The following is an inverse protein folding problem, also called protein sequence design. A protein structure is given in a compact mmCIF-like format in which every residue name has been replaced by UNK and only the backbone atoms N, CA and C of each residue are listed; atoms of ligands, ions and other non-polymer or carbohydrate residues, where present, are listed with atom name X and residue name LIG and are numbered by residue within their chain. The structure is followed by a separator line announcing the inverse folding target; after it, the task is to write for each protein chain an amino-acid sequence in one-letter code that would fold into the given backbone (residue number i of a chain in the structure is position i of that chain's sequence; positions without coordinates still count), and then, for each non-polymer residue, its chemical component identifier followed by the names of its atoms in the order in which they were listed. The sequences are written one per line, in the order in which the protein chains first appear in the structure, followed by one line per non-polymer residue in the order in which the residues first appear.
data_IF_725446689892
#
_entry.id   IF_725446689892
#
_cell.length_a   1.000
_cell.length_b   1.000
_cell.length_c   1.000
_cell.angle_alpha   90.00
_cell.angle_beta   90.00
_cell.angle_gamma   90.00
#
_symmetry.space_group_name_H-M   'P 1'
#
loop_
_entity.id
_entity.type
_entity.pdbx_description
1 polymer ?
#
# COMPACT_ATOMS: atom_id res chain seq x y z
N UNK A 1 -36.76 89.25 -52.36
CA UNK A 1 -36.80 88.04 -51.53
C UNK A 1 -35.69 88.03 -50.97
N UNK A 2 -35.34 88.76 -49.39
CA UNK A 2 -34.90 88.68 -48.70
C UNK A 2 -33.66 87.78 -48.36
N UNK A 3 -32.81 89.22 -47.69
CA UNK A 3 -32.55 89.45 -46.66
C UNK A 3 -31.73 89.10 -45.94
N UNK A 4 -29.69 90.24 -45.47
CA UNK A 4 -29.70 90.71 -44.63
C UNK A 4 -28.69 89.28 -43.49
N UNK A 5 -27.21 89.61 -43.18
CA UNK A 5 -26.41 90.42 -42.79
C UNK A 5 -25.96 89.28 -41.08
N UNK A 6 -24.57 88.94 -41.66
CA UNK A 6 -23.74 89.31 -40.00
C UNK A 6 -24.38 88.78 -38.76
N UNK A 7 -22.88 88.10 -38.15
CA UNK A 7 -22.11 88.62 -37.52
C UNK A 7 -21.27 87.67 -36.54
N UNK A 8 -20.26 88.05 -36.09
CA UNK A 8 -19.46 87.32 -34.99
C UNK A 8 -19.64 86.56 -33.64
N UNK A 9 -19.19 85.22 -33.61
CA UNK A 9 -19.57 84.83 -31.99
C UNK A 9 -18.22 83.36 -32.06
N UNK A 10 -17.14 84.07 -31.40
CA UNK A 10 -16.26 82.82 -30.49
C UNK A 10 -16.64 82.25 -29.47
N UNK A 11 -16.68 80.93 -29.50
CA UNK A 11 -16.67 79.64 -28.37
C UNK A 11 -15.70 78.38 -29.19
N UNK A 12 -14.75 78.67 -28.12
CA UNK A 12 -13.44 77.93 -27.44
C UNK A 12 -14.29 76.16 -27.09
N UNK A 13 -13.98 74.88 -27.89
CA UNK A 13 -14.02 73.58 -27.04
C UNK A 13 -12.50 73.16 -27.84
N UNK A 14 -11.54 72.89 -27.27
CA UNK A 14 -10.52 72.40 -27.27
C UNK A 14 -11.01 70.97 -26.60
N UNK A 15 -10.76 70.03 -27.63
CA UNK A 15 -11.52 68.45 -27.52
C UNK A 15 -10.03 67.84 -27.32
N UNK A 16 -9.14 68.32 -26.24
CA UNK A 16 -8.57 67.22 -25.26
C UNK A 16 -8.61 65.46 -25.85
N UNK A 17 -8.42 65.11 -26.77
CA UNK A 17 -8.43 63.59 -26.48
C UNK A 17 -7.50 62.63 -25.72
N UNK A 18 -7.84 62.83 -24.63
CA UNK A 18 -7.51 62.08 -24.00
C UNK A 18 -8.02 60.54 -24.02
N UNK A 19 -6.56 60.01 -24.87
CA UNK A 19 -6.44 58.74 -24.88
C UNK A 19 -5.99 57.90 -23.69
N UNK A 20 -6.98 57.78 -22.47
CA UNK A 20 -6.88 56.90 -21.40
C UNK A 20 -6.26 55.34 -22.30
N UNK A 21 -5.46 54.98 -22.34
CA UNK A 21 -4.57 53.78 -22.40
C UNK A 21 -5.01 53.19 -21.11
N UNK A 22 -5.89 52.76 -20.89
CA UNK A 22 -6.53 51.65 -20.16
C UNK A 22 -5.67 50.74 -20.09
N UNK A 23 -4.66 50.91 -18.83
CA UNK A 23 -3.83 49.31 -18.78
C UNK A 23 -4.77 48.50 -18.13
N UNK A 24 -5.12 47.32 -19.61
CA UNK A 24 -6.06 46.41 -19.24
C UNK A 24 -5.31 45.52 -17.91
N UNK A 25 -5.46 45.21 -16.91
CA UNK A 25 -4.83 44.57 -16.02
C UNK A 25 -5.16 43.10 -16.79
N UNK A 26 -3.80 42.56 -16.86
CA UNK A 26 -3.67 40.95 -17.52
C UNK A 26 -4.58 40.24 -16.83
N UNK A 27 -4.93 39.41 -17.71
CA UNK A 27 -6.25 38.50 -17.30
C UNK A 27 -5.60 37.23 -17.80
N UNK A 28 -6.08 36.12 -16.95
CA UNK A 28 -5.54 34.83 -17.31
C UNK A 28 -5.72 33.96 -18.66
N UNK A 29 -6.55 34.28 -19.64
CA UNK A 29 -6.80 34.52 -20.58
C UNK A 29 -6.32 35.13 -21.18
N UNK A 30 -5.34 36.14 -21.05
CA UNK A 30 -4.62 36.92 -21.97
C UNK A 30 -3.54 36.21 -21.87
N UNK A 31 -3.24 35.73 -20.60
CA UNK A 31 -1.23 35.23 -20.36
C UNK A 31 -1.68 33.91 -21.52
N UNK A 32 -2.81 33.04 -21.42
CA UNK A 32 -3.28 31.93 -22.38
C UNK A 32 -2.84 31.90 -23.70
N UNK A 33 -3.56 33.49 -23.88
CA UNK A 33 -3.67 33.68 -25.84
C UNK A 33 -2.14 34.56 -26.05
N UNK A 34 -1.41 34.61 -25.09
CA UNK A 34 0.36 35.27 -24.97
C UNK A 34 0.94 34.18 -25.00
N UNK A 35 0.69 32.80 -25.03
CA UNK A 35 1.41 31.61 -24.71
C UNK A 35 2.24 31.48 -23.39
N UNK A 36 1.92 32.80 -22.27
CA UNK A 36 2.83 32.56 -21.49
C UNK A 36 1.96 31.77 -19.82
N UNK A 37 1.10 31.59 -19.99
CA UNK A 37 0.59 30.14 -18.96
C UNK A 37 -0.40 29.46 -19.87
N UNK A 38 0.08 28.04 -19.83
CA UNK A 38 -0.41 27.10 -20.33
C UNK A 38 -0.76 26.06 -19.55
N UNK A 39 -1.69 24.78 -20.11
CA UNK A 39 -2.60 23.68 -19.73
C UNK A 39 -2.56 22.33 -20.58
N UNK A 40 -1.97 21.28 -20.38
CA UNK A 40 -1.91 20.28 -21.08
C UNK A 40 -2.42 19.33 -20.11
N UNK A 41 -3.21 17.79 -21.02
CA UNK A 41 -3.36 16.74 -19.95
C UNK A 41 -2.87 15.64 -20.97
N UNK A 42 -2.53 14.63 -20.37
CA UNK A 42 -2.14 13.45 -21.35
C UNK A 42 -2.49 12.32 -20.23
N UNK A 43 -2.37 10.95 -20.75
CA UNK A 43 -2.72 9.91 -20.09
C UNK A 43 -1.92 9.10 -20.44
N UNK A 44 -1.37 7.66 -19.86
CA UNK A 44 -0.53 6.93 -19.53
C UNK A 44 -0.63 5.42 -18.99
N UNK A 45 -0.79 4.50 -19.69
CA UNK A 45 -0.83 4.42 -20.99
C UNK A 45 -1.90 4.94 -21.71
N UNK A 46 -1.86 5.00 -22.92
CA UNK A 46 -2.98 5.48 -23.72
C UNK A 46 -3.59 4.34 -24.86
N UNK A 47 -2.52 3.44 -25.19
CA UNK A 47 -3.34 2.14 -25.87
C UNK A 47 -3.24 0.96 -25.12
N UNK A 48 -3.72 -0.08 -26.06
CA UNK A 48 -4.20 -1.43 -25.60
C UNK A 48 -4.79 -1.73 -24.02
N UNK A 49 -5.41 -0.79 -23.68
CA UNK A 49 -6.43 -0.48 -22.37
C UNK A 49 -7.41 -1.33 -22.30
N UNK A 50 -7.19 -2.43 -21.32
CA UNK A 50 -8.17 -2.99 -20.46
C UNK A 50 -9.38 -2.44 -19.33
N UNK A 51 -10.25 -3.26 -19.12
CA UNK A 51 -11.23 -2.50 -17.99
C UNK A 51 -10.75 -3.09 -16.71
N UNK A 52 -10.24 -2.08 -15.52
CA UNK A 52 -10.12 -2.44 -14.37
C UNK A 52 -8.45 -1.85 -14.21
N UNK A 53 -7.96 -1.61 -15.49
CA UNK A 53 -6.52 -0.94 -16.04
C UNK A 53 -6.18 0.58 -15.54
N UNK A 54 -5.27 0.60 -14.10
CA UNK A 54 -4.81 1.77 -14.16
C UNK A 54 -4.11 2.45 -15.27
N UNK A 55 -4.58 3.94 -15.52
CA UNK A 55 -4.19 4.93 -15.90
C UNK A 55 -3.64 6.48 -15.78
N UNK A 56 -2.83 6.78 -15.88
CA UNK A 56 -2.19 8.02 -14.91
C UNK A 56 -2.27 9.20 -15.77
N UNK A 57 -3.46 10.04 -15.49
CA UNK A 57 -3.44 11.16 -16.20
C UNK A 57 -2.87 12.10 -15.30
N UNK A 58 -2.33 12.57 -16.51
CA UNK A 58 -0.95 13.77 -15.95
C UNK A 58 -1.84 15.19 -16.56
N UNK A 59 -1.91 16.08 -15.49
CA UNK A 59 -1.68 17.78 -15.94
C UNK A 59 -0.93 18.30 -15.92
N UNK A 60 -0.48 19.12 -16.55
CA UNK A 60 0.95 19.79 -16.51
C UNK A 60 0.46 21.94 -16.79
N UNK A 61 0.46 22.08 -16.27
CA UNK A 61 0.39 23.92 -15.89
C UNK A 61 1.83 24.34 -15.96
N UNK A 62 2.06 25.01 -16.94
CA UNK A 62 3.07 25.97 -17.19
C UNK A 62 3.40 27.54 -17.25
N UNK A 63 3.82 28.10 -16.34
CA UNK A 63 3.81 29.61 -16.60
C UNK A 63 5.03 30.06 -16.81
N UNK A 64 5.68 31.16 -17.83
CA UNK A 64 7.45 32.03 -18.11
C UNK A 64 7.37 32.46 -17.03
N UNK A 65 6.46 32.79 -15.63
CA UNK A 65 6.70 33.37 -14.58
C UNK A 65 6.70 32.67 -13.24
N UNK A 66 5.75 32.68 -12.10
CA UNK A 66 6.05 31.99 -10.62
C UNK A 66 4.14 32.09 -10.91
N UNK A 67 4.21 30.81 -9.30
CA UNK A 67 2.86 30.25 -9.37
C UNK A 67 3.02 31.40 -7.68
N UNK A 68 2.03 32.00 -7.51
CA UNK A 68 1.94 32.80 -5.86
C UNK A 68 1.23 32.33 -4.86
N UNK A 69 0.25 31.62 -5.43
CA UNK A 69 -0.65 30.66 -4.71
C UNK A 69 -0.81 29.09 -5.25
N UNK A 70 -1.30 27.71 -4.10
CA UNK A 70 -1.58 26.65 -4.68
C UNK A 70 -2.47 26.62 -6.04
N UNK A 71 -2.30 25.54 -7.13
CA UNK A 71 -2.94 25.11 -8.12
C UNK A 71 -4.69 24.23 -7.37
N UNK A 72 -5.62 24.06 -8.18
CA UNK A 72 -6.73 23.09 -7.90
C UNK A 72 -7.13 22.70 -8.81
N UNK A 73 -7.70 21.49 -9.24
CA UNK A 73 -8.16 20.87 -10.10
C UNK A 73 -9.85 20.33 -9.55
N UNK A 74 -10.58 20.86 -10.55
CA UNK A 74 -12.15 20.24 -10.53
C UNK A 74 -11.82 18.80 -11.17
N UNK A 75 -12.04 17.43 -10.57
CA UNK A 75 -11.70 16.26 -10.98
C UNK A 75 -13.21 16.30 -12.10
N UNK A 76 -13.83 15.93 -13.17
CA UNK A 76 -14.97 15.78 -13.85
C UNK A 76 -15.69 14.66 -13.40
N UNK A 77 -16.80 14.19 -12.99
CA UNK A 77 -17.25 12.95 -13.29
C UNK A 77 -17.81 12.48 -14.80
N UNK A 78 -17.50 11.28 -15.02
CA UNK A 78 -17.15 10.72 -16.20
C UNK A 78 -17.92 9.21 -16.25
N UNK A 79 -18.76 8.95 -16.71
CA UNK A 79 -20.10 7.53 -16.52
C UNK A 79 -18.96 5.95 -16.81
N UNK A 80 -18.67 5.38 -15.73
CA UNK A 80 -17.86 4.32 -16.43
C UNK A 80 -16.09 4.57 -16.04
N UNK A 81 -16.19 5.70 -15.54
CA UNK A 81 -14.57 6.06 -15.05
C UNK A 81 -14.27 6.17 -13.86
N UNK A 82 -13.84 6.03 -12.94
CA UNK A 82 -12.88 6.13 -11.43
C UNK A 82 -11.94 6.98 -11.19
N UNK A 83 -12.01 8.26 -11.52
CA UNK A 83 -10.95 9.10 -11.61
C UNK A 83 -10.42 9.80 -10.30
N UNK A 84 -9.43 9.35 -9.34
CA UNK A 84 -8.69 9.69 -8.17
C UNK A 84 -7.78 10.34 -8.07
N UNK A 85 -7.32 11.36 -7.11
CA UNK A 85 -6.62 12.10 -7.20
C UNK A 85 -5.80 11.39 -5.95
N UNK A 86 -4.79 11.17 -6.33
CA UNK A 86 -3.80 9.75 -4.99
C UNK A 86 -2.85 10.87 -4.41
N UNK A 87 -2.47 11.65 -5.32
CA UNK A 87 -1.49 12.40 -4.96
C UNK A 87 -1.64 13.88 -4.01
N UNK A 88 -1.34 14.25 -2.79
CA UNK A 88 -1.66 15.65 -2.45
C UNK A 88 -1.33 16.48 -3.06
N UNK A 89 -0.22 16.75 -3.83
CA UNK A 89 0.46 18.05 -4.18
C UNK A 89 0.60 17.83 -5.38
N UNK A 90 1.08 18.68 -6.12
CA UNK A 90 1.65 18.77 -7.68
C UNK A 90 3.24 18.68 -7.18
N UNK A 91 3.38 17.90 -8.45
CA UNK A 91 5.11 18.19 -8.44
C UNK A 91 5.34 19.45 -8.78
N UNK A 92 6.79 19.85 -8.51
CA UNK A 92 7.31 21.44 -9.03
C UNK A 92 8.71 21.24 -10.10
N UNK A 93 8.73 21.70 -11.23
CA UNK A 93 10.07 21.71 -11.87
C UNK A 93 9.70 23.12 -12.60
N UNK A 94 10.89 23.63 -12.98
CA UNK A 94 11.60 24.57 -13.73
C UNK A 94 12.42 24.16 -14.98
N UNK A 95 12.15 24.42 -16.26
CA UNK A 95 12.71 24.37 -17.54
C UNK A 95 13.11 25.43 -18.57
N UNK A 96 13.75 25.59 -19.42
CA UNK A 96 14.12 26.04 -20.29
C UNK A 96 13.94 26.33 -21.78
N UNK A 97 12.98 27.03 -22.15
CA UNK A 97 12.50 27.01 -23.55
C UNK A 97 12.51 28.63 -24.12
N UNK A 98 13.82 28.39 -24.87
CA UNK A 98 13.95 29.37 -26.25
C UNK A 98 15.02 30.53 -25.01
N UNK A 99 15.80 29.70 -24.15
CA UNK A 99 16.40 30.59 -23.17
C UNK A 99 15.46 31.33 -21.78
N UNK A 100 14.02 31.81 -22.24
CA UNK A 100 12.66 31.93 -21.04
C UNK A 100 12.58 30.47 -20.08
N UNK A 101 13.04 31.08 -18.82
CA UNK A 101 12.55 29.91 -17.50
C UNK A 101 11.55 30.14 -17.31
N UNK A 102 10.90 28.86 -17.45
CA UNK A 102 9.09 28.19 -17.11
C UNK A 102 9.18 27.47 -15.80
N UNK A 103 8.11 27.65 -14.89
CA UNK A 103 7.93 26.95 -13.99
C UNK A 103 6.63 25.97 -14.13
N UNK A 104 6.89 24.72 -13.56
CA UNK A 104 6.28 23.93 -14.53
C UNK A 104 5.37 23.04 -13.17
N UNK A 105 4.33 22.68 -13.28
CA UNK A 105 3.39 22.13 -12.21
C UNK A 105 2.65 20.90 -12.45
N UNK A 106 2.61 19.34 -12.12
CA UNK A 106 2.57 18.63 -12.52
C UNK A 106 1.63 17.61 -11.47
N UNK A 107 0.42 17.33 -11.63
CA UNK A 107 -0.86 16.86 -11.07
C UNK A 107 -0.89 15.26 -11.62
N UNK A 108 -1.04 14.61 -10.93
CA UNK A 108 -1.74 13.42 -11.12
C UNK A 108 -2.43 12.50 -10.53
N UNK A 109 -3.49 12.18 -11.36
CA UNK A 109 -4.76 11.71 -11.36
C UNK A 109 -4.44 9.91 -11.98
N UNK A 110 -5.02 8.61 -11.06
CA UNK A 110 -5.51 7.69 -10.92
C UNK A 110 -6.72 7.39 -11.82
N UNK A 111 -7.06 6.93 -13.48
CA UNK A 111 -7.85 6.85 -13.87
C UNK A 111 -8.42 5.18 -13.89
N UNK A 112 -9.51 4.67 -13.47
CA UNK A 112 -9.52 3.65 -13.74
C UNK A 112 -11.20 2.79 -14.76
N UNK A 113 -10.97 2.87 -16.00
CA UNK A 113 -12.33 2.27 -16.57
C UNK A 113 -12.54 1.04 -16.12
N UNK A 114 -14.05 1.10 -16.04
CA UNK A 114 -14.73 0.10 -15.38
C UNK A 114 -15.55 -1.03 -16.62
N UNK A 115 -15.40 -0.34 -17.22
CA UNK A 115 -16.06 -1.48 -18.51
C UNK A 115 -14.70 -1.10 -20.04
N UNK A 116 -15.33 -1.61 -21.35
CA UNK A 116 -14.50 -1.21 -22.17
C UNK A 116 -15.65 -0.30 -22.90
N UNK A 117 -15.39 0.44 -23.75
CA UNK A 117 -15.63 1.31 -24.57
C UNK A 117 -14.57 2.66 -25.14
N UNK A 118 -15.24 3.79 -25.68
CA UNK A 118 -14.68 5.01 -25.80
C UNK A 118 -14.78 5.97 -24.50
N UNK A 119 -14.03 6.42 -24.08
CA UNK A 119 -13.95 7.25 -22.83
C UNK A 119 -13.72 9.03 -23.62
N UNK A 120 -14.37 9.62 -23.02
CA UNK A 120 -14.01 11.22 -22.97
C UNK A 120 -13.97 11.81 -21.79
N UNK A 121 -13.04 12.04 -21.03
CA UNK A 121 -12.32 13.21 -20.40
C UNK A 121 -12.69 14.50 -20.37
N UNK A 122 -14.05 15.56 -20.40
CA UNK A 122 -14.02 16.27 -20.59
C UNK A 122 -12.69 17.41 -20.20
N UNK A 123 -12.72 18.77 -20.60
CA UNK A 123 -11.63 19.89 -20.57
C UNK A 123 -11.53 19.51 -18.73
N UNK A 124 -10.57 19.89 -18.04
CA UNK A 124 -10.63 19.77 -16.49
C UNK A 124 -9.88 21.19 -16.09
N UNK A 125 -11.04 21.48 -15.44
CA UNK A 125 -10.94 23.15 -15.04
C UNK A 125 -9.44 23.14 -13.90
N UNK A 126 -8.78 24.10 -14.24
CA UNK A 126 -7.27 24.00 -13.23
C UNK A 126 -7.64 25.50 -12.53
N UNK A 127 -7.79 25.67 -11.24
CA UNK A 127 -7.39 27.01 -10.65
C UNK A 127 -6.28 27.74 -10.38
N UNK A 128 -5.30 28.45 -10.95
CA UNK A 128 -4.10 28.77 -11.05
C UNK A 128 -4.43 30.62 -9.95
N UNK A 129 -2.76 30.75 -9.64
CA UNK A 129 -2.36 32.16 -9.00
C UNK A 129 -1.21 32.64 -9.52
N UNK A 130 -1.10 33.31 -10.75
CA UNK A 130 0.26 33.31 -11.51
C UNK A 130 0.83 35.10 -11.15
N UNK A 131 1.91 35.14 -10.96
CA UNK A 131 2.89 36.45 -11.03
C UNK A 131 2.99 36.95 -12.18
N UNK A 132 2.41 37.89 -12.45
CA UNK A 132 2.41 38.99 -13.80
C UNK A 132 3.50 39.60 -13.90
N UNK A 133 3.56 40.79 -15.26
CA UNK A 133 4.71 41.68 -15.44
C UNK A 133 3.77 43.25 -14.40
N UNK A 134 2.92 43.22 -14.06
CA UNK A 134 2.00 44.21 -13.21
C UNK A 134 2.37 43.96 -12.13
N UNK A 135 1.81 44.64 -10.97
CA UNK A 135 1.79 44.86 -9.62
C UNK A 135 1.69 43.73 -8.91
N UNK A 136 0.36 43.19 -9.15
CA UNK A 136 -0.86 42.38 -8.38
C UNK A 136 -0.75 41.21 -9.37
N UNK A 137 -0.78 39.63 -8.55
CA UNK A 137 -0.88 38.38 -9.25
C UNK A 137 -2.41 38.65 -9.56
N UNK A 138 -2.10 37.52 -10.51
CA UNK A 138 -3.65 37.34 -11.21
C UNK A 138 -4.13 35.87 -10.72
N UNK A 139 -5.43 35.97 -10.64
CA UNK A 139 -6.36 34.47 -10.06
C UNK A 139 -7.67 34.22 -11.18
N UNK A 140 -7.39 32.91 -11.69
CA UNK A 140 -8.32 32.35 -12.70
C UNK A 140 -8.37 31.19 -12.98
N UNK A 141 -8.75 30.79 -14.44
CA UNK A 141 -9.16 29.43 -14.69
C UNK A 141 -8.65 28.70 -16.18
N UNK A 142 -8.17 28.18 -15.61
CA UNK A 142 -7.42 27.19 -17.15
C UNK A 142 -8.45 26.12 -17.37
N UNK A 143 -8.39 25.48 -18.72
CA UNK A 143 -8.82 24.29 -18.88
C UNK A 143 -8.24 24.00 -19.63
N UNK A 144 -7.71 22.76 -19.33
CA UNK A 144 -7.69 21.63 -20.34
C UNK A 144 -8.02 21.10 -21.72
N UNK A 145 -7.56 20.60 -22.59
CA UNK A 145 -8.18 20.26 -23.29
C UNK A 145 -8.71 18.85 -23.12
N UNK A 146 -9.90 18.08 -23.99
CA UNK A 146 -10.89 16.97 -23.76
C UNK A 146 -9.55 15.88 -24.04
N UNK A 147 -9.48 14.61 -23.63
CA UNK A 147 -9.07 13.99 -23.49
C UNK A 147 -9.10 11.91 -24.23
N UNK A 148 -9.53 11.52 -25.07
CA UNK A 148 -9.87 10.77 -25.13
C UNK A 148 -9.28 9.53 -25.64
N UNK A 149 -10.09 8.34 -24.93
CA UNK A 149 -9.25 6.99 -25.46
C UNK A 149 -10.46 5.76 -25.11
N UNK A 150 -9.88 4.41 -25.60
CA UNK A 150 -10.65 3.07 -25.60
C UNK A 150 -9.87 2.19 -24.61
N UNK A 151 -11.14 2.03 -23.86
CA UNK A 151 -10.49 0.30 -23.64
C UNK A 151 -11.33 -0.82 -24.56
N UNK A 152 -10.72 -1.92 -24.58
CA UNK A 152 -11.19 -3.56 -25.00
C UNK A 152 -11.06 -4.40 -24.12
N UNK A 153 -12.42 -5.57 -24.35
CA UNK A 153 -11.74 -6.66 -23.50
C UNK A 153 -10.69 -7.92 -24.75
N UNK A 154 -9.40 -7.67 -24.20
CA UNK A 154 -8.86 -8.81 -25.57
C UNK A 154 -9.53 -10.35 -25.34
N UNK A 155 -9.52 -10.90 -26.35
CA UNK A 155 -10.12 -12.55 -26.42
C UNK A 155 -10.26 -13.52 -25.30
N UNK A 156 -8.69 -13.24 -25.06
CA UNK A 156 -8.40 -14.09 -23.55
C UNK A 156 -9.23 -13.94 -22.69
N UNK A 157 -9.52 -13.01 -22.46
CA UNK A 157 -10.57 -12.20 -21.21
C UNK A 157 -12.34 -12.38 -21.79
N UNK A 158 -12.95 -12.80 -22.97
CA UNK A 158 -14.14 -12.31 -23.56
C UNK A 158 -15.25 -13.47 -23.06
N UNK A 159 -14.64 -14.88 -22.28
CA UNK A 159 -15.44 -15.36 -21.14
C UNK A 159 -15.51 -15.56 -19.82
N UNK A 160 -14.61 -14.28 -19.69
CA UNK A 160 -14.28 -13.93 -18.07
C UNK A 160 -15.05 -12.88 -17.32
N UNK A 161 -15.97 -13.42 -16.50
CA UNK A 161 -17.16 -12.63 -16.03
C UNK A 161 -16.48 -11.24 -14.84
N UNK A 162 -15.32 -11.74 -14.58
CA UNK A 162 -14.35 -11.15 -13.45
C UNK A 162 -13.12 -10.92 -13.56
N UNK A 163 -11.79 -10.43 -13.27
CA UNK A 163 -10.64 -10.39 -13.81
C UNK A 163 -10.03 -9.00 -12.48
N UNK A 164 -8.68 -9.28 -12.24
CA UNK A 164 -8.31 -8.04 -11.98
C UNK A 164 -6.81 -7.32 -12.95
N UNK A 165 -7.08 -6.24 -12.84
CA UNK A 165 -5.97 -6.12 -14.51
C UNK A 165 -5.15 -5.38 -13.67
N UNK A 166 -3.71 -5.62 -13.29
CA UNK A 166 -2.69 -5.39 -12.55
C UNK A 166 -1.38 -5.56 -12.80
N UNK A 167 -0.10 -4.77 -12.69
CA UNK A 167 1.23 -5.98 -12.98
C UNK A 167 1.61 -6.80 -12.17
N UNK A 168 1.11 -6.82 -11.10
CA UNK A 168 0.95 -8.20 -10.10
C UNK A 168 -0.21 -7.77 -8.85
N UNK A 169 -0.75 -9.22 -8.65
CA UNK A 169 -1.59 -9.85 -7.88
C UNK A 169 -1.38 -11.14 -7.33
N UNK A 170 -1.96 -11.09 -6.25
CA UNK A 170 -1.54 -12.08 -5.10
C UNK A 170 -2.97 -12.42 -4.36
N UNK A 171 -3.04 -13.77 -4.24
CA UNK A 171 -3.99 -14.63 -3.48
C UNK A 171 -3.81 -15.15 -2.20
N UNK A 172 -3.59 -14.59 -0.72
CA UNK A 172 -3.10 -16.03 0.03
C UNK A 172 -4.49 -16.60 1.10
N UNK A 173 -4.53 -17.72 1.42
CA UNK A 173 -4.97 -18.26 2.79
C UNK A 173 -4.36 -18.66 3.90
N UNK A 174 -5.18 -18.50 4.53
CA UNK A 174 -4.16 -19.01 6.15
C UNK A 174 -5.49 -19.17 7.16
N UNK A 175 -5.04 -20.25 8.32
CA UNK A 175 -5.57 -20.85 9.11
C UNK A 175 -5.31 -20.18 10.83
N UNK A 176 -5.91 -19.85 11.71
CA UNK A 176 -5.44 -19.75 12.44
C UNK A 176 -5.06 -20.88 13.61
N UNK A 177 -6.00 -22.47 13.41
CA UNK A 177 -5.29 -23.69 13.86
C UNK A 177 -5.21 -24.68 12.65
N UNK A 178 -4.44 -25.69 13.15
CA UNK A 178 -4.94 -27.13 12.01
C UNK A 178 -6.11 -27.44 12.20
N UNK A 179 -6.64 -27.94 10.75
CA UNK A 179 -7.93 -28.16 11.15
C UNK A 179 -8.25 -29.91 11.30
N UNK A 180 -7.30 -30.65 11.38
CA UNK A 180 -7.33 -31.96 12.13
C UNK A 180 -7.35 -31.91 13.76
N UNK A 181 -8.57 -33.64 13.46
CA UNK A 181 -9.06 -33.43 14.75
C UNK A 181 -9.98 -32.13 15.57
N UNK A 182 -10.68 -31.44 14.82
CA UNK A 182 -11.61 -30.56 15.10
C UNK A 182 -12.80 -31.61 16.03
N UNK A 183 -13.38 -30.68 17.08
CA UNK A 183 -14.62 -30.99 17.62
C UNK A 183 -16.03 -30.43 17.87
N UNK A 184 -17.12 -30.89 17.79
CA UNK A 184 -18.36 -29.97 17.48
C UNK A 184 -18.44 -29.23 18.73
N UNK A 185 -18.29 -27.92 18.11
CA UNK A 185 -18.36 -26.92 19.28
C UNK A 185 -17.00 -26.11 18.93
N UNK A 186 -16.01 -26.58 18.38
CA UNK A 186 -14.69 -25.84 17.74
C UNK A 186 -14.78 -24.75 17.03
N UNK A 187 -13.87 -23.56 17.14
CA UNK A 187 -13.95 -22.61 16.44
C UNK A 187 -12.62 -22.51 15.78
N UNK A 188 -12.74 -21.80 14.34
CA UNK A 188 -11.35 -21.77 13.81
C UNK A 188 -11.64 -20.58 12.72
N UNK A 189 -10.70 -19.54 12.57
CA UNK A 189 -10.61 -18.45 11.51
C UNK A 189 -9.87 -18.85 10.51
N UNK A 190 -10.53 -18.40 9.13
CA UNK A 190 -9.85 -18.37 7.83
C UNK A 190 -9.67 -16.88 7.38
N UNK A 191 -8.68 -16.47 7.09
CA UNK A 191 -7.66 -15.11 6.47
C UNK A 191 -7.76 -15.19 5.23
N UNK A 192 -8.92 -14.55 4.31
CA UNK A 192 -8.05 -15.03 2.82
C UNK A 192 -7.43 -13.35 2.21
N UNK A 193 -6.49 -13.63 1.95
CA UNK A 193 -6.05 -11.93 1.61
C UNK A 193 -5.64 -11.89 0.18
N UNK A 194 -6.08 -10.65 -0.30
CA UNK A 194 -5.96 -10.16 -1.68
C UNK A 194 -4.68 -8.85 -1.39
N UNK A 195 -3.61 -8.96 -2.54
CA UNK A 195 -2.74 -8.08 -2.65
C UNK A 195 -2.66 -8.08 -4.27
N UNK A 196 -2.72 -6.84 -4.34
CA UNK A 196 -2.22 -5.80 -6.34
C UNK A 196 -1.63 -4.64 -6.01
N UNK A 197 -0.88 -3.96 -7.24
CA UNK A 197 -0.18 -3.28 -7.50
C UNK A 197 -1.23 -2.60 -8.94
N UNK A 198 -1.16 -0.68 -8.54
CA UNK A 198 -2.43 -0.53 -9.66
C UNK A 198 -3.24 -0.73 -9.25
N UNK A 199 -4.19 -1.08 -8.34
CA UNK A 199 -5.05 -1.28 -8.51
C UNK A 199 -5.76 -0.67 -6.87
N UNK A 200 -6.89 -0.12 -6.67
CA UNK A 200 -7.38 0.32 -5.30
C UNK A 200 -7.90 -0.77 -4.41
N UNK A 201 -7.89 -0.78 -2.90
CA UNK A 201 -8.40 -1.81 -2.46
C UNK A 201 -9.68 -2.40 -2.64
N UNK A 202 -10.81 -1.47 -2.64
CA UNK A 202 -12.32 -1.10 -3.27
C UNK A 202 -12.82 -2.21 -4.27
N UNK A 203 -11.57 -2.19 -5.50
CA UNK A 203 -11.67 -2.58 -6.45
C UNK A 203 -11.03 -4.25 -6.72
N UNK A 204 -10.48 -4.71 -5.55
CA UNK A 204 -10.08 -6.15 -5.12
C UNK A 204 -11.34 -6.76 -5.09
N UNK A 205 -11.30 -8.35 -5.50
CA UNK A 205 -12.15 -9.46 -5.45
C UNK A 205 -12.73 -9.30 -3.82
N UNK A 206 -13.84 -9.90 -3.85
CA UNK A 206 -14.45 -10.24 -2.48
C UNK A 206 -14.72 -11.47 -2.30
N UNK A 207 -14.32 -12.07 -1.23
CA UNK A 207 -14.07 -13.80 -1.00
C UNK A 207 -15.51 -13.83 -0.08
N UNK A 208 -17.02 -14.51 -0.69
CA UNK A 208 -18.04 -14.87 -0.14
C UNK A 208 -18.13 -16.33 0.46
N UNK A 209 -18.21 -16.51 1.96
CA UNK A 209 -17.83 -17.78 2.38
C UNK A 209 -19.20 -19.07 1.38
N UNK A 210 -19.17 -19.86 1.53
CA UNK A 210 -20.57 -20.81 0.71
C UNK A 210 -21.32 -21.36 1.84
N UNK A 211 -22.02 -21.47 1.72
CA UNK A 211 -23.03 -22.35 2.75
C UNK A 211 -22.68 -24.19 2.62
N UNK A 212 -21.40 -24.44 4.01
CA UNK A 212 -21.63 -25.82 4.37
C UNK A 212 -22.28 -25.92 6.04
N UNK A 213 -23.81 -27.07 5.09
CA UNK A 213 -24.37 -27.62 6.13
C UNK A 213 -23.45 -28.68 7.09
N UNK A 214 -23.48 -28.14 8.70
CA UNK A 214 -22.38 -28.33 9.46
C UNK A 214 -21.56 -27.54 10.12
N UNK A 215 -21.31 -26.66 9.26
CA UNK A 215 -19.83 -25.55 9.68
C UNK A 215 -20.51 -23.98 8.84
N UNK A 216 -21.07 -23.56 10.28
CA UNK A 216 -21.65 -22.12 10.10
C UNK A 216 -20.15 -21.06 9.73
N UNK A 217 -20.80 -20.00 9.09
CA UNK A 217 -19.89 -19.25 8.90
C UNK A 217 -19.96 -17.69 8.89
N UNK A 218 -19.15 -16.87 9.97
CA UNK A 218 -19.15 -15.83 10.26
C UNK A 218 -18.33 -15.14 9.41
N UNK A 219 -18.37 -14.32 8.34
CA UNK A 219 -17.80 -13.24 7.97
C UNK A 219 -18.05 -11.66 8.33
N UNK A 220 -16.27 -11.47 9.00
CA UNK A 220 -16.40 -10.05 9.48
C UNK A 220 -15.72 -8.99 8.55
N UNK A 221 -16.13 -7.73 8.28
CA UNK A 221 -16.30 -6.97 7.34
C UNK A 221 -14.59 -6.59 7.19
N UNK A 222 -14.42 -6.41 5.81
CA UNK A 222 -13.16 -6.88 4.88
C UNK A 222 -12.39 -5.15 5.37
N UNK A 223 -11.15 -5.69 5.79
CA UNK A 223 -9.97 -4.66 6.37
C UNK A 223 -9.62 -4.58 5.15
N UNK A 224 -9.43 -3.08 4.25
CA UNK A 224 -9.21 -2.29 3.30
C UNK A 224 -8.05 -1.45 3.23
N UNK A 225 -7.03 -1.48 2.52
CA UNK A 225 -5.54 -1.04 2.79
C UNK A 225 -5.25 -0.71 1.33
N UNK A 226 -4.68 1.06 1.09
CA UNK A 226 -4.16 1.57 0.03
C UNK A 226 -2.61 2.36 0.67
N UNK A 227 -1.93 2.41 -0.38
CA UNK A 227 -0.10 2.33 0.21
C UNK A 227 0.13 3.17 -1.74
N UNK A 228 0.94 4.21 -1.14
CA UNK A 228 1.73 4.72 -2.41
C UNK A 228 3.15 5.18 -1.91
N UNK A 229 3.83 4.70 -2.20
CA UNK A 229 5.06 4.99 -1.96
C UNK A 229 6.35 5.12 -3.02
N UNK A 230 6.85 6.33 -3.67
CA UNK A 230 7.49 7.05 -4.73
C UNK A 230 6.80 6.04 -6.30
N UNK A 231 5.48 6.45 -5.94
CA UNK A 231 4.69 6.21 -7.76
C UNK A 231 3.95 5.02 -7.41
N UNK A 232 4.87 3.71 -6.62
CA UNK A 232 4.38 2.41 -6.60
C UNK A 232 3.17 2.40 -5.54
N UNK A 233 1.91 2.33 -6.14
CA UNK A 233 0.65 2.12 -5.86
C UNK A 233 0.50 0.43 -5.61
N UNK A 234 0.01 0.36 -4.28
CA UNK A 234 -0.30 -1.29 -3.87
C UNK A 234 -1.60 -1.03 -3.12
N UNK A 235 -2.26 -1.83 -2.95
CA UNK A 235 -3.29 -2.19 -2.37
C UNK A 235 -3.78 -3.98 -1.59
N UNK A 236 -4.27 -3.79 -0.68
CA UNK A 236 -4.96 -4.82 -0.55
C UNK A 236 -6.09 -5.33 0.34
N UNK A 237 -6.51 -6.72 0.37
CA UNK A 237 -8.14 -6.59 0.76
C UNK A 237 -8.34 -7.59 1.85
N UNK A 238 -8.18 -7.65 3.07
CA UNK A 238 -8.17 -9.23 3.55
C UNK A 238 -9.80 -9.09 4.33
N UNK A 239 -9.85 -10.42 4.44
CA UNK A 239 -11.23 -10.65 5.48
C UNK A 239 -11.04 -11.99 5.56
N UNK A 240 -11.88 -11.91 7.03
CA UNK A 240 -11.61 -12.92 8.11
C UNK A 240 -13.53 -13.21 8.18
N UNK A 241 -13.38 -14.79 8.28
CA UNK A 241 -14.26 -15.72 8.66
C UNK A 241 -14.33 -16.57 9.67
N UNK A 242 -14.96 -16.30 10.84
CA UNK A 242 -14.66 -17.17 11.48
C UNK A 242 -15.84 -18.03 11.33
N UNK A 243 -15.45 -19.37 11.77
CA UNK A 243 -15.98 -21.09 11.32
C UNK A 243 -16.23 -21.54 12.71
N UNK A 244 -17.59 -21.58 12.90
CA UNK A 244 -18.03 -22.50 13.96
C UNK A 244 -18.86 -24.18 13.63
N UNK A 245 -17.97 -25.41 14.13
CA UNK A 245 -18.10 -26.64 13.93
C UNK A 245 -19.68 -27.01 14.66
N UNK A 246 -20.70 -27.28 13.79
CA UNK A 246 -21.63 -27.54 14.14
C UNK A 246 -22.47 -29.00 14.77
N UNK A 247 -21.48 -29.73 13.84
CA UNK A 247 -21.71 -31.11 13.62
C UNK A 247 -20.37 -32.08 13.01
N UNK A 248 -19.98 -33.66 13.46
CA UNK A 248 -19.03 -34.12 13.11
C UNK A 248 -19.38 -34.50 11.58
N UNK A 249 -17.94 -34.91 10.99
CA UNK A 249 -18.25 -35.21 9.62
C UNK A 249 -16.91 -34.52 8.77
N UNK A 250 -16.94 -34.99 7.77
CA UNK A 250 -15.90 -34.18 7.00
C UNK A 250 -16.66 -33.05 5.92
N UNK A 251 -15.95 -32.01 6.06
CA UNK A 251 -16.16 -30.91 4.83
C UNK A 251 -15.15 -30.62 4.37
N UNK A 252 -15.13 -29.88 3.34
CA UNK A 252 -14.21 -29.51 1.87
C UNK A 252 -14.77 -27.95 2.09
N UNK A 253 -13.78 -27.03 2.52
CA UNK A 253 -13.51 -25.57 1.57
C UNK A 253 -13.28 -25.81 -0.17
N UNK A 254 -13.95 -25.56 -0.96
CA UNK A 254 -13.62 -26.08 -2.59
C UNK A 254 -12.35 -24.83 -2.88
N UNK A 255 -12.00 -25.29 -3.61
CA UNK A 255 -11.08 -24.39 -4.33
C UNK A 255 -11.36 -23.15 -5.25
N UNK A 256 -10.36 -22.36 -4.99
CA UNK A 256 -11.01 -21.53 -5.51
C UNK A 256 -10.36 -20.23 -6.34
N UNK A 257 -10.93 -20.12 -7.46
CA UNK A 257 -10.01 -19.57 -8.89
C UNK A 257 -10.33 -18.25 -9.04
N UNK A 258 -8.97 -17.58 -9.39
CA UNK A 258 -9.13 -16.03 -9.62
C UNK A 258 -8.38 -15.37 -10.89
N UNK A 259 -9.27 -14.90 -11.87
CA UNK A 259 -8.31 -14.40 -13.00
C UNK A 259 -7.53 -13.47 -12.75
N UNK A 260 -6.31 -13.15 -13.28
CA UNK A 260 -5.54 -11.77 -13.12
C UNK A 260 -5.18 -11.56 -14.57
N UNK A 261 -5.59 -10.68 -15.39
CA UNK A 261 -4.83 -9.70 -16.53
C UNK A 261 -3.32 -9.19 -16.16
N UNK A 262 -2.56 -9.77 -16.62
CA UNK A 262 -0.61 -9.12 -16.19
C UNK A 262 -1.20 -8.11 -16.93
N UNK A 263 -0.89 -6.99 -16.65
CA UNK A 263 -0.58 -5.67 -17.40
C UNK A 263 0.49 -4.95 -18.22
N UNK A 264 2.04 -5.71 -17.30
CA UNK A 264 3.25 -5.83 -17.74
C UNK A 264 3.32 -6.84 -19.32
N UNK A 265 2.89 -8.22 -19.07
CA UNK A 265 3.36 -9.26 -19.89
C UNK A 265 2.02 -9.25 -20.95
N UNK A 266 0.65 -8.50 -20.66
CA UNK A 266 -0.96 -8.78 -21.69
C UNK A 266 -0.53 -9.73 -21.75
N UNK A 267 -0.63 -11.07 -20.55
CA UNK A 267 -1.47 -12.30 -20.42
C UNK A 267 -2.68 -12.43 -18.85
N UNK A 268 -3.14 -13.42 -19.66
CA UNK A 268 -4.37 -13.81 -18.28
C UNK A 268 -3.69 -15.14 -17.58
N UNK A 269 -3.38 -14.54 -16.35
CA UNK A 269 -2.84 -15.76 -15.38
C UNK A 269 -4.34 -16.12 -14.49
N UNK A 270 -4.48 -17.26 -13.81
CA UNK A 270 -4.98 -18.35 -13.31
C UNK A 270 -4.08 -18.12 -11.74
N UNK A 271 -4.47 -17.35 -10.59
CA UNK A 271 -4.64 -17.90 -9.20
C UNK A 271 -5.45 -18.60 -8.62
N UNK A 272 -5.01 -19.63 -7.46
CA UNK A 272 -5.80 -20.95 -7.26
C UNK A 272 -6.14 -21.18 -6.00
N UNK A 273 -6.91 -20.71 -4.68
CA UNK A 273 -6.74 -20.85 -3.35
C UNK A 273 -7.09 -22.48 -3.72
N UNK A 274 -6.36 -23.00 -2.77
CA UNK A 274 -6.31 -25.50 -2.50
C UNK A 274 -7.83 -25.74 -1.90
N UNK A 275 -8.51 -26.19 -2.54
CA UNK A 275 -9.15 -26.76 -1.64
C UNK A 275 -8.90 -26.91 -0.19
N UNK A 276 -9.40 -27.05 0.67
CA UNK A 276 -9.19 -27.62 2.12
C UNK A 276 -9.85 -28.86 2.93
N UNK A 277 -9.68 -29.64 3.30
CA UNK A 277 -10.43 -30.60 4.15
C UNK A 277 -10.27 -30.27 5.70
N UNK A 278 -11.58 -30.51 6.49
CA UNK A 278 -11.68 -30.18 7.34
C UNK A 278 -12.50 -31.43 8.15
N UNK A 279 -12.03 -32.13 9.08
CA UNK A 279 -12.06 -33.62 9.95
C UNK A 279 -12.44 -33.23 11.46
N UNK A 280 -13.96 -33.50 11.60
CA UNK A 280 -14.60 -32.96 12.53
C UNK A 280 -14.91 -34.85 13.12
N UNK A 281 -14.74 -35.01 14.80
CA UNK A 281 -14.81 -35.97 14.84
C UNK A 281 -14.82 -37.40 14.77
N UNK A 282 -14.04 -37.20 14.28
CA UNK A 282 -12.66 -38.61 14.03
C UNK A 282 -12.42 -39.08 14.99
N UNK A 283 -12.51 -39.56 15.88
CA UNK A 283 -12.06 -40.38 16.93
C UNK A 283 -10.77 -41.23 17.04
N UNK A 284 -9.41 -40.47 16.96
CA UNK A 284 -7.99 -41.27 16.48
C UNK A 284 -7.48 -39.82 17.20
N UNK A 285 -7.35 -40.28 18.28
CA UNK A 285 -6.43 -39.70 18.81
C UNK A 285 -4.93 -40.95 18.50
N UNK A 286 -4.48 -40.71 17.36
CA UNK A 286 -2.76 -40.85 17.31
C UNK A 286 -2.61 -40.16 18.01
N UNK A 287 -2.72 -39.84 19.30
CA UNK A 287 -1.93 -39.90 20.05
C UNK A 287 -0.80 -40.64 19.39
N UNK A 288 0.57 -40.60 18.78
CA UNK A 288 1.33 -40.91 18.58
C UNK A 288 1.71 -41.51 20.29
N UNK A 289 1.51 -42.62 20.97
CA UNK A 289 1.68 -43.55 21.99
C UNK A 289 3.60 -43.53 20.98
N UNK A 290 4.20 -43.27 21.25
CA UNK A 290 5.97 -43.19 21.31
C UNK A 290 5.53 -44.77 22.06
N UNK A 291 5.16 -45.65 21.95
CA UNK A 291 5.96 -46.48 22.16
C UNK A 291 7.62 -46.49 22.08
N UNK A 292 8.16 -46.30 22.94
CA UNK A 292 9.80 -46.39 22.86
C UNK A 292 10.00 -48.31 22.65
N UNK A 293 9.94 -48.21 21.30
CA UNK A 293 10.26 -49.43 20.99
C UNK A 293 11.52 -50.06 21.33
N UNK A 294 12.38 -49.79 22.57
CA UNK A 294 13.59 -50.23 23.07
C UNK A 294 14.00 -51.50 22.24
N UNK A 295 14.91 -51.32 21.28
CA UNK A 295 15.47 -52.09 20.67
C UNK A 295 16.16 -53.28 20.94
N UNK A 296 16.26 -54.06 20.78
CA UNK A 296 17.29 -55.49 21.51
C UNK A 296 18.71 -54.44 21.66
N UNK A 297 19.85 -54.05 20.71
CA UNK A 297 20.45 -53.16 20.42
C UNK A 297 20.67 -51.54 21.37
N UNK A 298 19.98 -51.23 21.89
CA UNK A 298 19.69 -50.46 22.79
C UNK A 298 19.92 -50.54 24.42
N UNK A 299 19.12 -51.88 24.70
CA UNK A 299 19.23 -52.91 25.77
C UNK A 299 20.50 -53.29 26.16
N UNK A 300 21.46 -53.86 24.79
CA UNK A 300 22.78 -54.88 24.57
C UNK A 300 23.56 -53.00 24.79
N UNK A 301 23.62 -52.49 24.13
CA UNK A 301 24.21 -50.76 24.37
C UNK A 301 24.11 -50.11 26.40
N UNK A 302 22.77 -50.38 26.64
CA UNK A 302 23.31 -49.87 28.49
C UNK A 302 24.06 -51.02 29.38
N UNK A 303 23.30 -52.54 28.66
CA UNK A 303 24.40 -53.37 29.53
C UNK A 303 25.62 -53.43 29.71
N UNK A 304 26.53 -53.04 28.03
CA UNK A 304 27.81 -52.41 28.09
C UNK A 304 28.11 -51.12 28.94
N UNK A 305 27.23 -50.18 28.84
CA UNK A 305 27.62 -49.09 29.32
C UNK A 305 27.86 -49.48 31.14
N UNK A 306 26.62 -50.13 31.67
CA UNK A 306 26.73 -50.23 33.17
C UNK A 306 27.67 -51.20 33.20
N UNK A 307 28.22 -52.42 33.00
CA UNK A 307 29.54 -53.43 32.96
C UNK A 307 30.90 -51.97 32.57
N UNK A 308 30.60 -51.19 32.00
CA UNK A 308 31.71 -49.91 31.81
C UNK A 308 31.57 -49.30 33.17
N UNK A 309 30.71 -49.11 33.41
CA UNK A 309 30.46 -48.08 34.87
C UNK A 309 30.83 -48.82 35.97
N UNK A 310 30.89 -50.23 35.95
CA UNK A 310 31.08 -50.96 36.92
C UNK A 310 32.69 -51.05 37.30
N UNK A 311 33.26 -50.98 35.93
CA UNK A 311 34.56 -51.47 35.74
C UNK A 311 35.24 -49.93 35.89
N UNK A 312 34.56 -48.65 35.76
CA UNK A 312 35.47 -47.55 36.22
C UNK A 312 34.96 -47.15 37.64
N UNK A 313 34.33 -47.82 38.34
CA UNK A 313 33.66 -47.12 40.21
C UNK A 313 34.99 -48.43 40.42
N UNK A 314 35.08 -49.85 40.44
CA UNK A 314 36.38 -50.18 40.59
C UNK A 314 37.51 -49.93 40.21
N UNK A 315 38.06 -49.78 39.31
CA UNK A 315 39.08 -49.06 39.04
C UNK A 315 39.41 -47.25 39.56
N UNK A 316 38.36 -46.79 40.04
CA UNK A 316 38.11 -45.77 40.76
C UNK A 316 38.49 -46.24 42.58
N UNK A 317 38.05 -47.14 43.15
CA UNK A 317 37.75 -47.89 44.04
C UNK A 317 39.39 -48.25 44.24
N UNK A 318 39.41 -48.95 43.26
CA UNK A 318 41.19 -49.74 43.47
C UNK A 318 42.42 -48.76 43.56
N UNK A 319 42.40 -47.49 42.90
CA UNK A 319 43.28 -46.34 42.97
C UNK A 319 43.14 -44.98 43.69
N UNK A 320 41.74 -44.68 44.09
CA UNK A 320 41.53 -43.63 44.78
C UNK A 320 42.43 -43.51 45.93
N UNK A 321 42.70 -44.56 46.60
CA UNK A 321 44.00 -44.32 48.07
C UNK A 321 45.24 -43.98 47.35
N UNK A 322 45.36 -43.69 46.35
CA UNK A 322 46.91 -43.95 45.83
C UNK A 322 47.12 -42.26 45.13
N UNK A 323 46.01 -41.34 45.02
CA UNK A 323 46.26 -40.19 44.66
C UNK A 323 45.74 -38.89 45.84
N UNK A 324 47.25 -38.51 45.74
CA UNK A 324 47.25 -37.36 47.28
C UNK A 324 46.10 -36.19 47.17
N UNK A 325 44.90 -36.50 47.39
CA UNK A 325 43.70 -35.77 47.64
C UNK A 325 43.82 -35.04 48.13
N UNK A 326 44.99 -34.45 49.03
CA UNK A 326 45.17 -33.56 49.84
C UNK A 326 45.18 -32.13 48.75
N UNK A 327 46.56 -32.42 48.09
CA UNK A 327 46.49 -31.33 47.28
C UNK A 327 45.75 -30.26 46.52
N UNK A 328 44.52 -31.36 45.79
CA UNK A 328 44.07 -30.46 45.16
C UNK A 328 42.51 -30.20 45.76
N UNK A 329 42.40 -30.02 47.02
CA UNK A 329 41.25 -29.80 47.52
C UNK A 329 41.75 -28.03 47.70
N UNK A 330 42.77 -27.49 48.18
CA UNK A 330 43.38 -26.48 48.15
C UNK A 330 43.67 -25.41 47.19
N UNK A 331 43.87 -26.55 45.91
CA UNK A 331 43.85 -24.99 44.44
C UNK A 331 42.35 -24.91 44.59
N UNK A 332 41.17 -25.63 44.73
CA UNK A 332 39.83 -25.54 44.20
C UNK A 332 38.97 -23.97 45.31
N UNK A 333 39.67 -24.39 46.53
CA UNK A 333 39.17 -23.15 47.37
C UNK A 333 39.36 -22.07 46.88
N UNK A 334 40.71 -22.11 46.88
CA UNK A 334 41.70 -20.65 46.18
C UNK A 334 41.17 -19.88 44.79
N UNK A 335 40.68 -20.92 43.97
CA UNK A 335 39.54 -20.39 42.86
C UNK A 335 38.58 -19.86 43.08
N UNK A 336 37.66 -20.68 44.40
CA UNK A 336 36.29 -19.85 44.63
C UNK A 336 36.47 -18.75 45.42
N UNK A 337 37.79 -18.55 46.25
CA UNK A 337 37.75 -17.27 47.05
C UNK A 337 37.82 -16.00 45.95
N UNK A 338 38.91 -16.42 44.96
CA UNK A 338 39.06 -15.50 44.08
C UNK A 338 37.71 -14.82 43.09
N UNK A 339 36.89 -15.79 42.74
CA UNK A 339 35.94 -15.74 41.91
C UNK A 339 34.80 -14.78 42.84
N UNK A 340 34.51 -14.54 44.25
CA UNK A 340 33.95 -14.13 45.20
C UNK A 340 34.25 -12.88 45.21
N UNK A 341 35.58 -12.31 45.12
CA UNK A 341 36.41 -10.86 45.26
C UNK A 341 36.08 -10.16 43.82
N UNK A 342 35.94 -10.89 42.71
CA UNK A 342 35.64 -10.63 41.87
C UNK A 342 33.94 -9.44 41.50
N UNK A 343 32.61 -10.46 42.46
CA UNK A 343 31.81 -9.91 42.55
C UNK A 343 31.63 -8.20 43.47
N UNK A 344 32.34 -7.97 44.28
CA UNK A 344 32.03 -6.61 44.80
C UNK A 344 31.98 -5.66 44.30
N UNK A 345 31.42 -4.98 43.87
CA UNK A 345 31.16 -3.43 43.31
C UNK A 345 31.84 -2.49 43.82
N UNK A 346 32.98 -2.13 43.06
CA UNK A 346 34.01 -1.23 43.09
C UNK A 346 33.29 0.68 43.08
N UNK A 347 32.91 0.71 43.86
CA UNK A 347 32.15 2.52 44.11
C UNK A 347 31.85 2.56 45.85
N UNK A 348 32.64 3.38 46.57
CA UNK A 348 31.95 3.89 47.75
C UNK A 348 30.85 4.09 47.89
N UNK A 349 29.96 4.05 49.06
CA UNK A 349 28.74 4.53 49.51
C UNK A 349 28.90 5.87 50.03
N UNK A 350 29.13 6.61 49.72
CA UNK A 350 28.90 8.39 50.12
C UNK A 350 28.74 9.20 48.93
N UNK A 351 27.66 9.73 48.36
CA UNK A 351 27.57 10.34 47.51
C UNK A 351 25.58 10.47 47.34
N UNK A 352 24.80 10.50 48.29
CA UNK A 352 23.90 11.53 48.30
C UNK A 352 23.77 12.18 49.07
N UNK A 353 23.19 13.64 48.97
CA UNK A 353 22.90 14.12 50.08
C UNK A 353 21.12 14.48 49.50
N UNK A 354 20.26 14.61 50.94
CA UNK A 354 19.33 15.08 50.93
C UNK A 354 18.40 15.54 50.22
N UNK A 355 17.35 15.07 49.27
CA UNK A 355 15.82 15.55 48.81
C UNK A 355 14.87 15.59 50.31
N UNK A 356 14.54 15.80 50.55
CA UNK A 356 13.40 16.65 51.92
C UNK A 356 12.01 16.96 50.48
N UNK A 357 11.18 16.87 51.53
CA UNK A 357 9.65 17.50 51.40
C UNK A 357 8.60 17.03 49.47
N UNK A 358 7.49 16.67 50.46
CA UNK A 358 6.34 17.31 49.86
C UNK A 358 5.42 16.90 49.23
N UNK A 359 3.98 16.06 50.20
CA UNK A 359 2.80 16.30 49.38
C UNK A 359 2.68 14.64 48.73
#
# INVERSE_FOLDING_TARGET
MTTLQTWLGYCLVALLACQATSGMASTVEELQAAGRLEVAGNISPAEDLVPGQKITLTLQIDTDRWFTGGTRISIPEVPGLVILQTEQFATNASEKRDGVSWVVQRWTLDVFPQRAGNFTIPPIRVQVKVNTDESEPVEGALHSLPIHFSTVVPEALAEIDHWVAAPAFEVRQSFDRPLEALEAGDAFELEVMFEAEDVMAMMLPAFTPEKLPGLAAYPLPPVLHNSNNRGQARASRTQRISYVVEAEGHYLLPARDYFWWDTRSKQLQLLSLPATEITVGTGSAQAKKRSLAITPRQLLALGVALVLLAGLIWLAWKWLPRLPLARCSAALLALWQQLLALRKPALPRRLNPDNSSGD
#
